data_IF_935419134852
#
_entry.id   IF_935419134852
#
_cell.length_a   1.000
_cell.length_b   1.000
_cell.length_c   1.000
_cell.angle_alpha   90.00
_cell.angle_beta   90.00
_cell.angle_gamma   90.00
#
_symmetry.space_group_name_H-M   'P 1'
#
loop_
_entity.id
_entity.type
_entity.pdbx_description
1 polymer ?
#
# COMPACT_ATOMS: atom_id res chain seq x y z
N UNK A 1 53.51 -28.81 -4.71
CA UNK A 1 52.60 -28.26 -5.42
C UNK A 1 50.87 -28.54 -4.86
N UNK A 2 50.41 -27.82 -3.89
CA UNK A 2 49.25 -27.70 -3.50
C UNK A 2 48.12 -26.34 -3.72
N UNK A 3 47.61 -26.32 -4.72
CA UNK A 3 46.75 -25.13 -4.71
C UNK A 3 45.72 -24.86 -3.73
N UNK A 4 45.86 -23.53 -3.12
CA UNK A 4 44.94 -23.06 -2.09
C UNK A 4 43.69 -22.40 -3.14
N UNK A 5 42.84 -23.17 -3.46
CA UNK A 5 41.42 -22.76 -3.49
C UNK A 5 41.02 -20.93 -2.39
N UNK A 6 41.04 -19.88 -3.13
CA UNK A 6 40.62 -18.99 -2.07
C UNK A 6 39.17 -19.40 -2.45
N UNK A 7 38.05 -19.73 -1.69
CA UNK A 7 37.02 -19.38 -1.82
C UNK A 7 36.40 -17.79 -1.20
N UNK A 8 36.21 -17.25 -2.59
CA UNK A 8 35.49 -15.61 -2.27
C UNK A 8 34.55 -15.85 -1.55
N UNK A 9 34.38 -15.58 -0.41
CA UNK A 9 33.60 -15.23 0.75
C UNK A 9 32.54 -14.80 -0.07
N UNK A 10 31.07 -14.97 -0.30
CA UNK A 10 30.54 -13.79 -0.75
C UNK A 10 29.69 -12.74 -0.11
N UNK A 11 30.44 -11.44 0.01
CA UNK A 11 29.92 -10.39 1.13
C UNK A 11 28.84 -10.44 1.89
N UNK A 12 28.82 -11.06 3.35
CA UNK A 12 27.70 -11.18 3.99
C UNK A 12 27.38 -9.75 4.53
N UNK A 13 27.16 -8.73 3.47
CA UNK A 13 26.18 -7.46 3.83
C UNK A 13 24.94 -7.98 3.27
N UNK A 14 23.66 -7.77 4.46
CA UNK A 14 22.53 -7.59 4.21
C UNK A 14 22.24 -6.11 3.78
N UNK A 15 21.92 -6.13 1.97
CA UNK A 15 21.56 -4.32 1.74
C UNK A 15 20.46 -3.35 2.95
N UNK A 16 19.95 -2.55 3.17
CA UNK A 16 19.33 -1.57 3.76
C UNK A 16 18.07 -1.97 3.83
N UNK A 17 17.34 -2.25 2.48
CA UNK A 17 16.23 -2.87 2.10
C UNK A 17 15.87 -4.04 2.38
N UNK A 18 17.08 -5.48 2.85
CA UNK A 18 16.78 -6.70 3.75
C UNK A 18 16.50 -6.50 5.20
N UNK A 19 16.87 -5.43 5.47
CA UNK A 19 17.29 -5.41 6.51
C UNK A 19 16.22 -4.62 7.34
N UNK A 20 15.45 -3.79 6.69
CA UNK A 20 14.19 -2.95 6.78
C UNK A 20 13.46 -3.99 6.20
N UNK A 21 13.17 -5.04 5.60
CA UNK A 21 11.89 -6.34 4.97
C UNK A 21 12.14 -6.74 6.62
N UNK A 22 13.71 -7.29 6.94
CA UNK A 22 13.65 -7.79 8.28
C UNK A 22 12.75 -7.49 9.47
N UNK A 23 13.48 -6.42 9.53
CA UNK A 23 12.39 -5.62 10.69
C UNK A 23 11.04 -5.50 10.52
N UNK A 24 10.36 -5.32 9.61
CA UNK A 24 8.66 -5.20 9.30
C UNK A 24 8.54 -6.93 9.74
N UNK A 25 8.73 -7.91 9.15
CA UNK A 25 8.58 -9.04 9.00
C UNK A 25 8.61 -9.27 10.71
N UNK A 26 9.63 -8.80 11.84
CA UNK A 26 9.99 -9.77 12.56
C UNK A 26 8.79 -8.53 13.64
N UNK A 27 8.34 -7.55 13.51
CA UNK A 27 7.17 -6.80 14.03
C UNK A 27 6.15 -7.54 13.49
N UNK A 28 5.94 -8.06 12.39
CA UNK A 28 4.72 -8.81 12.20
C UNK A 28 4.56 -10.02 13.09
N UNK A 29 5.55 -10.54 12.93
CA UNK A 29 5.72 -12.06 14.05
C UNK A 29 5.35 -11.86 15.84
N UNK A 30 6.19 -11.15 15.94
CA UNK A 30 5.92 -10.78 17.07
C UNK A 30 4.21 -10.45 18.13
N UNK A 31 3.81 -10.20 17.44
CA UNK A 31 2.19 -9.15 17.88
C UNK A 31 2.16 -8.07 18.53
N UNK A 32 3.84 -7.93 18.74
CA UNK A 32 3.61 -6.26 19.42
C UNK A 32 2.91 -5.15 18.77
N UNK A 33 2.11 -4.47 19.67
CA UNK A 33 1.67 -3.12 18.90
C UNK A 33 2.86 -1.88 18.73
N UNK A 34 3.75 -2.10 18.61
CA UNK A 34 5.09 -1.34 18.27
C UNK A 34 5.22 -0.98 17.01
N UNK A 35 5.28 0.46 16.36
CA UNK A 35 5.49 1.11 15.29
C UNK A 35 6.48 1.00 14.53
N UNK A 36 6.97 1.04 13.10
CA UNK A 36 8.08 1.55 12.38
C UNK A 36 7.47 2.67 11.76
N UNK A 37 8.75 3.50 11.35
CA UNK A 37 8.62 4.83 11.00
C UNK A 37 9.33 4.59 9.41
N UNK A 38 8.53 4.52 8.25
CA UNK A 38 8.83 4.57 7.15
C UNK A 38 8.94 6.29 6.47
N UNK A 39 9.74 6.70 5.76
CA UNK A 39 10.46 8.18 5.11
C UNK A 39 10.19 7.83 3.40
N UNK A 40 11.21 7.00 3.13
CA UNK A 40 11.80 6.48 1.72
C UNK A 40 10.61 5.93 1.21
N UNK A 41 10.55 6.17 -0.54
CA UNK A 41 9.63 5.57 -1.53
C UNK A 41 10.12 4.05 -1.26
N UNK A 42 11.05 4.00 -1.41
CA UNK A 42 11.56 2.53 -0.95
C UNK A 42 11.05 1.62 0.13
N UNK A 43 10.99 2.31 0.96
CA UNK A 43 10.61 1.88 2.77
C UNK A 43 9.33 1.45 2.32
N UNK A 44 8.58 2.24 1.57
CA UNK A 44 7.16 2.25 1.71
C UNK A 44 6.65 0.86 0.43
N UNK A 45 7.56 0.98 -0.69
CA UNK A 45 7.05 -0.69 -1.17
C UNK A 45 7.31 -1.75 -0.69
N UNK A 46 8.55 -1.49 0.39
CA UNK A 46 8.74 -2.76 1.39
C UNK A 46 7.55 -3.18 2.19
N UNK A 47 7.24 -2.32 3.02
CA UNK A 47 5.87 -1.99 3.50
C UNK A 47 5.02 -2.60 3.06
N UNK A 48 4.32 -2.19 1.95
CA UNK A 48 3.51 -2.36 1.16
C UNK A 48 3.07 -3.78 1.11
N UNK A 49 4.39 -4.66 0.30
CA UNK A 49 4.39 -6.07 0.38
C UNK A 49 4.53 -6.38 1.60
N UNK A 50 4.66 -6.53 2.79
CA UNK A 50 4.64 -6.87 4.12
C UNK A 50 2.78 -6.92 4.48
N UNK A 51 2.53 -5.71 4.29
CA UNK A 51 0.60 -5.76 4.47
C UNK A 51 0.36 -6.45 3.89
N UNK A 52 0.77 -6.31 2.31
CA UNK A 52 -0.25 -6.94 1.69
C UNK A 52 0.06 -9.19 2.12
N UNK A 53 1.22 -9.40 2.06
CA UNK A 53 1.57 -10.77 3.21
C UNK A 53 0.79 -11.35 4.14
N UNK A 54 0.61 -9.91 5.07
CA UNK A 54 -0.15 -10.20 5.91
C UNK A 54 -1.77 -10.47 5.73
N UNK A 55 -2.28 -9.72 4.83
CA UNK A 55 -3.75 -10.01 4.47
C UNK A 55 -3.90 -10.61 3.73
N UNK A 56 -2.89 -11.64 2.95
CA UNK A 56 -2.83 -12.79 1.85
C UNK A 56 -3.22 -13.89 3.13
N UNK A 57 -1.93 -13.97 4.27
CA UNK A 57 -2.05 -15.37 5.05
C UNK A 57 -3.31 -14.78 6.53
N UNK A 58 -3.73 -13.65 6.23
CA UNK A 58 -5.30 -13.76 7.21
C UNK A 58 -6.13 -14.16 6.59
N UNK A 59 -6.25 -13.45 5.26
CA UNK A 59 -7.81 -14.60 3.89
C UNK A 59 -7.46 -15.92 4.46
N UNK A 60 -6.19 -16.45 4.04
CA UNK A 60 -6.13 -17.70 3.97
C UNK A 60 -6.48 -18.55 5.61
N UNK A 61 -6.20 -17.96 6.45
CA UNK A 61 -6.92 -18.05 7.89
C UNK A 61 -8.66 -17.89 8.06
N UNK A 62 -8.72 -17.01 7.65
CA UNK A 62 -9.87 -15.73 7.99
C UNK A 62 -10.61 -15.31 6.54
N UNK A 63 -11.76 -15.89 5.76
CA UNK A 63 -12.51 -15.49 5.13
C UNK A 63 -12.85 -13.81 5.28
N UNK A 64 -13.10 -12.94 4.00
CA UNK A 64 -13.56 -12.25 4.32
C UNK A 64 -12.72 -10.94 4.39
N UNK A 65 -11.63 -11.07 4.56
CA UNK A 65 -9.98 -9.81 4.33
C UNK A 65 -10.54 -8.45 3.36
N UNK A 66 -10.25 -7.36 3.69
CA UNK A 66 -10.84 -6.12 3.31
C UNK A 66 -9.82 -5.40 3.09
N UNK A 67 -8.95 -5.36 1.93
CA UNK A 67 -7.81 -4.04 2.02
C UNK A 67 -8.49 -3.04 1.41
N UNK A 68 -8.63 -1.84 2.25
CA UNK A 68 -8.60 -0.36 2.44
C UNK A 68 -7.65 0.39 1.65
N UNK A 69 -7.50 1.53 0.61
CA UNK A 69 -6.50 2.07 0.18
C UNK A 69 -7.30 3.24 -0.03
N UNK A 70 -6.63 4.20 1.10
CA UNK A 70 -7.46 5.92 0.18
C UNK A 70 -5.50 6.33 -0.06
N UNK A 71 -5.44 7.37 -1.24
CA UNK A 71 -4.77 7.25 -1.75
C UNK A 71 -4.69 8.99 -3.01
N UNK A 72 -3.40 9.70 -3.02
CA UNK A 72 -3.92 10.83 -4.22
C UNK A 72 -3.63 10.32 -5.37
N UNK A 73 -2.96 9.33 -5.89
CA UNK A 73 -2.82 8.61 -7.00
C UNK A 73 -2.00 7.05 -7.03
N UNK A 74 -2.38 5.85 -8.20
CA UNK A 74 -1.79 4.80 -8.06
C UNK A 74 -1.02 4.62 -8.72
N UNK A 75 0.60 5.82 -8.79
CA UNK A 75 1.99 5.86 -9.80
C UNK A 75 2.44 4.04 -9.50
N UNK A 76 3.22 4.06 -10.75
CA UNK A 76 3.62 2.84 -10.66
C UNK A 76 5.48 2.99 -10.17
N UNK A 77 5.57 4.09 -9.54
CA UNK A 77 7.01 4.63 -8.78
C UNK A 77 6.43 3.98 -6.79
N UNK A 78 5.43 3.77 -6.22
CA UNK A 78 4.82 3.24 -5.36
C UNK A 78 4.06 2.01 -5.49
N UNK A 79 3.34 1.49 -6.31
CA UNK A 79 2.29 0.58 -6.60
C UNK A 79 3.15 -0.15 -7.91
N UNK A 80 4.53 -0.09 -8.15
CA UNK A 80 5.45 -1.01 -9.01
C UNK A 80 5.17 -2.53 -9.02
N UNK A 81 5.81 -3.33 -10.17
CA UNK A 81 5.40 -4.77 -10.83
C UNK A 81 5.30 -5.79 -8.93
N UNK A 82 6.40 -5.95 -8.02
CA UNK A 82 6.12 -6.61 -6.73
C UNK A 82 5.16 -6.47 -5.84
N UNK A 83 4.46 -4.94 -5.98
CA UNK A 83 3.68 -4.85 -4.93
C UNK A 83 1.94 -5.10 -5.91
N UNK A 84 1.94 -4.94 -7.03
CA UNK A 84 1.10 -5.54 -8.03
C UNK A 84 0.82 -6.62 -8.22
N UNK A 85 2.32 -7.66 -7.89
CA UNK A 85 2.24 -9.33 -7.94
C UNK A 85 1.53 -9.25 -6.58
N UNK A 86 1.59 -8.91 -5.28
CA UNK A 86 0.91 -9.12 -3.98
C UNK A 86 -0.60 -8.73 -4.09
N UNK A 87 -0.95 -7.84 -4.65
CA UNK A 87 -2.28 -7.27 -4.65
C UNK A 87 -2.82 -8.74 -5.23
N UNK A 88 -2.45 -9.26 -6.83
CA UNK A 88 -3.15 -10.04 -7.35
C UNK A 88 -3.09 -11.37 -6.43
N UNK A 89 -2.00 -12.00 -5.81
CA UNK A 89 -2.11 -12.97 -5.00
C UNK A 89 -3.45 -12.71 -3.65
N UNK A 90 -3.40 -11.83 -3.42
CA UNK A 90 -4.55 -11.38 -2.37
C UNK A 90 -5.82 -11.36 -2.83
N UNK A 91 -5.98 -10.88 -3.83
CA UNK A 91 -7.72 -10.80 -4.70
C UNK A 91 -7.47 -12.61 -5.63
N UNK A 92 -6.62 -13.21 -6.07
CA UNK A 92 -6.75 -14.60 -5.89
C UNK A 92 -7.12 -15.12 -4.66
N UNK A 93 -6.34 -15.30 -3.27
CA UNK A 93 -7.04 -15.90 -2.29
C UNK A 93 -8.18 -15.20 -2.15
N UNK A 94 -8.99 -14.42 -2.53
CA UNK A 94 -10.47 -14.37 -2.34
C UNK A 94 -10.55 -13.17 -1.28
N UNK A 95 -9.61 -12.16 -1.47
CA UNK A 95 -9.90 -11.23 -0.75
C UNK A 95 -10.53 -10.16 -1.10
N UNK A 96 -10.70 -8.50 -0.75
CA UNK A 96 -11.15 -7.73 -1.51
C UNK A 96 -10.54 -6.39 -1.07
N UNK A 97 -10.27 -5.73 -2.24
CA UNK A 97 -9.53 -3.95 -2.27
C UNK A 97 -10.50 -3.49 -2.62
N UNK A 98 -10.63 -2.40 -1.88
CA UNK A 98 -11.25 -1.09 -2.39
C UNK A 98 -10.34 0.33 -1.99
N UNK A 99 -10.45 1.01 -3.27
CA UNK A 99 -9.63 2.32 -3.17
C UNK A 99 -10.21 3.81 -3.51
N UNK A 100 -10.06 4.50 -2.53
CA UNK A 100 -10.19 5.77 -2.97
C UNK A 100 -9.13 6.65 -3.71
N UNK A 101 -9.49 6.96 -4.48
CA UNK A 101 -8.29 8.35 -5.05
C UNK A 101 -8.75 9.40 -4.94
N UNK A 102 -8.18 10.77 -4.04
CA UNK A 102 -8.44 11.39 -3.97
C UNK A 102 -8.18 12.72 -5.33
N UNK A 103 -7.39 12.84 -6.09
CA UNK A 103 -6.90 13.39 -7.03
C UNK A 103 -7.76 13.25 -8.11
N UNK A 104 -8.56 14.08 -8.79
CA UNK A 104 -9.48 13.69 -10.30
C UNK A 104 -8.09 13.00 -11.33
N UNK A 105 -6.91 13.04 -11.20
CA UNK A 105 -6.06 12.54 -12.34
C UNK A 105 -5.81 10.76 -12.37
N UNK A 106 -6.47 10.45 -12.59
CA UNK A 106 -6.98 9.32 -12.70
C UNK A 106 -6.26 8.61 -14.03
N UNK A 107 -5.66 9.71 -14.61
CA UNK A 107 -5.17 8.68 -15.79
C UNK A 107 -3.53 8.06 -15.83
N UNK A 108 -3.50 8.81 -14.86
CA UNK A 108 -1.61 8.15 -14.48
C UNK A 108 -1.53 7.04 -13.17
N UNK A 109 -3.10 6.77 -12.72
CA UNK A 109 -3.12 5.23 -11.93
C UNK A 109 -4.08 4.46 -12.60
N UNK A 110 -4.26 4.56 -13.77
CA UNK A 110 -5.37 3.60 -14.87
C UNK A 110 -4.62 2.36 -15.12
N UNK A 111 -3.40 2.34 -15.19
CA UNK A 111 -3.03 0.89 -15.88
C UNK A 111 -2.78 -1.00 -14.92
N UNK A 112 -2.77 0.27 -14.00
CA UNK A 112 -2.81 -1.12 -12.81
C UNK A 112 -4.21 -1.36 -12.14
N UNK A 113 -4.50 -0.21 -11.66
CA UNK A 113 -6.14 -0.29 -11.46
C UNK A 113 -7.07 -0.99 -12.34
N UNK A 114 -7.20 -0.76 -13.43
CA UNK A 114 -7.57 -1.68 -15.01
C UNK A 114 -6.83 -3.06 -14.82
N UNK A 115 -5.96 -3.39 -14.95
CA UNK A 115 -5.03 -4.44 -14.82
C UNK A 115 -6.05 -5.48 -13.67
N UNK A 116 -6.20 -4.78 -12.09
CA UNK A 116 -6.41 -5.48 -11.08
C UNK A 116 -7.94 -5.52 -11.19
N UNK A 117 -8.87 -4.33 -11.71
CA UNK A 117 -10.32 -4.44 -11.49
C UNK A 117 -11.01 -5.37 -12.75
N UNK A 118 -10.27 -6.21 -13.57
CA UNK A 118 -10.35 -7.04 -14.35
C UNK A 118 -11.09 -8.46 -13.45
N UNK A 119 -10.47 -8.82 -12.25
CA UNK A 119 -10.52 -9.81 -11.61
C UNK A 119 -11.69 -9.52 -10.99
N UNK A 120 -12.78 -8.55 -11.03
CA UNK A 120 -14.06 -8.08 -10.16
C UNK A 120 -13.86 -8.16 -8.79
N UNK A 121 -13.04 -7.87 -8.27
CA UNK A 121 -12.52 -7.84 -6.30
C UNK A 121 -12.14 -6.49 -6.03
N UNK A 122 -11.69 -6.07 -6.86
CA UNK A 122 -11.34 -4.53 -6.60
C UNK A 122 -12.74 -3.62 -7.37
N UNK A 123 -12.47 -2.43 -5.93
CA UNK A 123 -13.49 -1.42 -6.49
C UNK A 123 -12.77 -0.42 -6.35
N UNK A 124 -12.75 0.83 -7.11
CA UNK A 124 -12.56 2.09 -7.20
C UNK A 124 -13.43 2.84 -6.73
N UNK A 125 -13.09 4.03 -6.26
CA UNK A 125 -14.02 5.81 -6.19
C UNK A 125 -13.04 6.70 -6.40
N UNK A 126 -13.61 7.79 -6.72
CA UNK A 126 -12.91 8.87 -7.22
C UNK A 126 -13.79 10.05 -5.71
N UNK A 127 -13.08 10.65 -4.84
CA UNK A 127 -13.09 11.51 -3.64
C UNK A 127 -13.97 12.84 -4.75
N UNK A 128 -13.08 12.99 -5.51
CA UNK A 128 -13.76 14.48 -6.12
C UNK A 128 -12.98 16.07 -5.69
N UNK A 129 -12.12 15.66 -4.55
CA UNK A 129 -11.98 16.83 -3.41
C UNK A 129 -10.20 17.33 -4.62
N UNK A 130 -10.30 17.94 -5.10
CA UNK A 130 -9.04 18.84 -5.42
C UNK A 130 -8.37 19.77 -5.33
N UNK A 131 -8.89 20.93 -4.64
CA UNK A 131 -8.17 21.89 -4.30
C UNK A 131 -8.34 22.70 -3.17
N UNK A 132 -9.49 21.95 -2.13
CA UNK A 132 -9.64 22.99 -0.77
C UNK A 132 -10.12 22.54 0.35
N UNK A 133 -9.49 20.68 0.42
CA UNK A 133 -8.93 20.02 1.37
C UNK A 133 -7.55 20.07 2.24
N UNK A 134 -7.91 20.23 3.43
CA UNK A 134 -6.70 20.47 4.07
C UNK A 134 -5.67 19.24 4.28
N UNK A 135 -4.74 19.04 3.81
CA UNK A 135 -3.07 18.01 3.83
C UNK A 135 -4.54 16.42 4.27
N UNK A 136 -4.42 15.61 3.25
CA UNK A 136 -4.79 14.27 3.10
C UNK A 136 -3.62 13.16 3.34
N UNK A 137 -4.10 12.62 4.57
CA UNK A 137 -2.86 11.35 4.42
C UNK A 137 -3.55 10.03 3.47
N UNK A 138 -2.16 9.15 3.20
CA UNK A 138 -2.12 8.31 2.75
C UNK A 138 -2.52 7.27 3.73
N UNK A 139 -3.74 5.78 3.31
CA UNK A 139 -3.95 4.98 4.19
C UNK A 139 -3.73 3.86 3.42
N UNK A 140 -3.28 3.02 4.20
CA UNK A 140 -3.14 1.52 3.86
C UNK A 140 -3.86 0.88 5.37
N UNK A 141 -5.09 -0.30 5.09
CA UNK A 141 -5.53 -0.82 6.40
C UNK A 141 -5.73 -2.52 5.78
N UNK A 142 -5.46 -3.37 6.28
CA UNK A 142 -5.70 -4.72 6.74
C UNK A 142 -6.60 -5.14 7.15
N UNK A 143 -7.67 -5.46 6.73
CA UNK A 143 -8.42 -6.17 8.00
C UNK A 143 -9.45 -4.77 8.54
N UNK A 144 -9.16 -5.32 10.46
CA UNK A 144 -8.95 -4.40 11.42
C UNK A 144 -7.54 -4.58 11.96
N UNK A 145 -6.14 -5.08 11.89
CA UNK A 145 -5.77 -5.64 12.65
C UNK A 145 -4.12 -4.99 12.15
N UNK A 146 -4.04 -4.37 10.92
CA UNK A 146 -3.11 -3.87 10.44
C UNK A 146 -2.91 -2.66 9.81
N UNK A 147 -2.35 -1.38 9.52
CA UNK A 147 -2.55 -0.47 9.05
C UNK A 147 -0.54 0.66 8.16
N UNK A 148 -0.87 0.90 7.39
CA UNK A 148 0.12 2.36 7.36
C UNK A 148 -0.76 3.73 7.04
N UNK A 149 -0.19 4.37 8.23
CA UNK A 149 -0.84 5.78 8.00
C UNK A 149 0.16 7.11 7.98
N UNK A 150 0.37 7.74 6.17
CA UNK A 150 1.00 8.35 6.44
C UNK A 150 0.96 10.25 6.86
N UNK A 151 1.50 10.95 7.08
CA UNK A 151 1.47 12.39 7.98
C UNK A 151 1.04 13.06 7.14
N UNK A 152 0.04 13.97 7.06
CA UNK A 152 -0.63 14.81 6.46
C UNK A 152 0.42 15.90 5.99
N UNK A 153 0.25 16.04 4.86
CA UNK A 153 1.55 16.42 3.46
C UNK A 153 0.51 17.13 2.47
N UNK A 154 0.99 18.14 1.80
CA UNK A 154 0.47 19.05 0.65
C UNK A 154 0.30 17.98 -0.40
N UNK A 155 -0.66 18.53 -1.34
CA UNK A 155 -1.17 17.70 -2.58
C UNK A 155 0.25 18.09 -3.68
N UNK A 156 1.43 17.12 -4.31
CA UNK A 156 2.06 17.28 -5.05
C UNK A 156 1.68 17.24 -6.01
N UNK A 157 1.59 17.93 -7.31
CA UNK A 157 1.07 18.43 -9.04
C UNK A 157 1.77 17.36 -10.06
N UNK A 158 3.12 17.77 -9.47
CA UNK A 158 4.30 16.96 -10.26
C UNK A 158 5.58 16.79 -9.46
N UNK A 159 5.51 15.14 -9.10
CA UNK A 159 6.20 14.72 -8.37
C UNK A 159 7.33 13.87 -8.99
N UNK A 160 8.52 14.12 -8.79
CA UNK A 160 9.65 12.79 -9.39
C UNK A 160 9.87 12.28 -7.83
N UNK A 161 9.45 10.95 -8.78
CA UNK A 161 9.93 9.85 -7.12
C UNK A 161 11.07 9.41 -7.73
N UNK A 162 12.11 9.42 -6.87
CA UNK A 162 13.37 8.98 -6.32
C UNK A 162 13.45 7.66 -5.28
N UNK A 163 14.45 6.90 -5.02
CA UNK A 163 14.41 5.99 -4.09
C UNK A 163 14.24 6.79 -2.57
N UNK A 164 14.72 7.99 -2.24
CA UNK A 164 15.29 8.87 -1.38
C UNK A 164 14.06 10.17 -1.27
N UNK A 165 13.11 10.35 -2.54
CA UNK A 165 12.51 11.41 -2.52
C UNK A 165 11.54 11.14 -3.32
N UNK A 166 10.34 12.25 -2.85
CA UNK A 166 9.80 12.73 -1.26
C UNK A 166 9.94 12.40 -0.56
N UNK A 167 10.93 12.52 0.51
CA UNK A 167 10.65 11.83 1.90
C UNK A 167 9.16 12.32 2.42
N UNK A 168 8.54 11.39 2.69
CA UNK A 168 6.99 11.29 3.72
C UNK A 168 6.77 10.68 4.85
N UNK A 169 6.87 11.29 5.61
CA UNK A 169 6.62 10.44 7.44
C UNK A 169 5.59 9.26 6.82
N UNK A 170 5.46 7.98 7.39
CA UNK A 170 4.77 7.08 7.60
C UNK A 170 4.74 6.24 8.85
N UNK A 171 3.79 5.78 9.24
CA UNK A 171 3.62 4.97 10.60
C UNK A 171 3.16 3.67 9.68
N UNK A 172 3.82 2.25 10.28
CA UNK A 172 3.08 1.17 10.10
C UNK A 172 3.09 0.43 11.32
N UNK A 173 2.09 -0.17 11.49
CA UNK A 173 1.08 -1.33 13.15
C UNK A 173 1.02 -2.27 12.38
N UNK A 174 1.14 -3.05 12.90
CA UNK A 174 0.96 -5.09 12.15
C UNK A 174 0.26 -5.16 13.51
N UNK A 175 -0.36 -4.72 14.25
CA UNK A 175 -1.16 -5.58 16.05
C UNK A 175 -1.47 -4.28 16.60
N UNK A 176 -1.96 -3.23 16.23
CA UNK A 176 -2.61 -2.53 16.77
C UNK A 176 -4.23 -2.04 16.33
N UNK A 177 -4.80 -3.32 16.82
CA UNK A 177 -6.53 -3.43 16.32
C UNK A 177 -7.39 -2.52 16.28
N UNK A 178 -7.22 -1.51 17.23
CA UNK A 178 -7.68 -0.72 17.89
C UNK A 178 -7.92 0.69 16.82
N UNK A 179 -6.56 0.80 16.28
CA UNK A 179 -6.25 1.77 15.46
C UNK A 179 -6.58 1.69 13.89
N UNK A 180 -6.31 0.20 13.26
CA UNK A 180 -6.98 0.12 12.88
C UNK A 180 -8.12 -0.23 12.34
N UNK A 181 -9.22 -0.49 13.30
CA UNK A 181 -10.51 -0.38 13.05
C UNK A 181 -10.92 1.38 13.11
N UNK A 182 -10.11 1.86 13.79
CA UNK A 182 -10.68 3.44 13.85
C UNK A 182 -10.30 3.66 12.28
N UNK A 183 -9.24 3.47 11.84
CA UNK A 183 -8.64 4.00 10.34
C UNK A 183 -10.01 3.09 9.15
N UNK A 184 -10.15 1.74 9.80
CA UNK A 184 -11.07 1.37 8.99
C UNK A 184 -12.94 1.83 8.66
N UNK A 185 -13.27 1.84 9.42
CA UNK A 185 -14.32 3.07 9.88
C UNK A 185 -14.45 4.40 9.12
N UNK A 186 -12.59 4.78 9.56
CA UNK A 186 -13.42 6.26 8.32
C UNK A 186 -13.08 6.17 7.28
N UNK A 187 -12.45 5.12 6.45
CA UNK A 187 -12.01 4.85 5.36
C UNK A 187 -13.92 4.43 4.81
N UNK A 188 -14.40 3.43 5.91
CA UNK A 188 -15.63 3.03 4.99
C UNK A 188 -16.91 4.12 5.13
N UNK A 189 -16.97 5.18 6.15
CA UNK A 189 -17.54 6.25 6.19
C UNK A 189 -17.35 7.07 4.68
N UNK A 190 -16.30 7.37 4.65
CA UNK A 190 -16.14 8.06 3.38
C UNK A 190 -16.09 7.52 2.13
N UNK A 191 -16.22 6.07 2.12
CA UNK A 191 -16.44 5.27 1.00
C UNK A 191 -17.63 5.15 0.78
N UNK A 192 -18.76 6.15 1.46
CA UNK A 192 -19.77 5.98 1.23
C UNK A 192 -20.22 7.32 0.71
N UNK A 193 -19.86 8.23 1.14
CA UNK A 193 -20.03 9.36 0.62
C UNK A 193 -18.94 9.77 -1.16
N UNK A 194 -18.14 9.07 -1.21
CA UNK A 194 -17.68 8.68 -2.29
C UNK A 194 -18.49 8.32 -3.72
N UNK A 195 -18.61 8.98 -4.86
CA UNK A 195 -19.47 8.47 -5.89
C UNK A 195 -18.90 7.47 -6.52
N UNK A 196 -19.62 6.69 -7.31
CA UNK A 196 -18.90 5.19 -7.98
C UNK A 196 -18.83 6.31 -9.42
N UNK A 197 -17.24 5.94 -9.42
CA UNK A 197 -17.04 6.15 -11.29
C UNK A 197 -17.84 4.79 -11.65
N UNK A 198 -19.01 4.75 -12.12
CA UNK A 198 -19.78 4.32 -12.98
C UNK A 198 -18.72 4.15 -14.53
N UNK A 199 -18.60 3.32 -15.50
CA UNK A 199 -18.19 3.26 -16.71
C UNK A 199 -18.69 4.39 -17.88
N UNK A 200 -19.58 4.80 -17.84
CA UNK A 200 -20.77 5.29 -18.48
C UNK A 200 -20.20 6.47 -19.16
N UNK A 201 -19.42 7.37 -18.87
CA UNK A 201 -19.05 8.69 -18.85
C UNK A 201 -18.29 9.12 -19.71
N UNK A 202 -17.10 8.23 -19.82
CA UNK A 202 -16.25 8.02 -20.96
C UNK A 202 -16.60 7.40 -22.65
N UNK A 203 -17.56 7.17 -22.76
CA UNK A 203 -18.13 6.97 -24.11
C UNK A 203 -18.89 8.66 -24.94
N UNK A 204 -18.76 9.63 -24.15
CA UNK A 204 -19.56 10.67 -24.45
C UNK A 204 -18.99 11.86 -24.80
N UNK A 205 -17.29 11.80 -24.77
CA UNK A 205 -16.75 13.52 -25.23
C UNK A 205 -15.73 12.44 -25.88
#
# INVERSE_FOLDING_TARGET
MTEIRHGVGKSVFDSAAERYHRALRSLRESGDSDSVICRFPWQTKVAFQELLQLAIDTQKRSRGVVVRVLTGSFCSEVYGPPVAEKFEQFLAAGGDVRIIVWNDSYAKSEWLIRSLERQGKLECRISGTTENGEKLSHLFVVGKDAYRLESPHPAYRELKVTDSEPEILSRICFSDSKGAAILAKYFDDLWRLCEVRSRLEEATT
#
